data_IF_120642569951
#
_entry.id   IF_120642569951
#
_cell.length_a   1.000
_cell.length_b   1.000
_cell.length_c   1.000
_cell.angle_alpha   90.00
_cell.angle_beta   90.00
_cell.angle_gamma   90.00
#
_symmetry.space_group_name_H-M   'P 1'
#
loop_
_entity.id
_entity.type
_entity.pdbx_description
1 polymer ?
#
# COMPACT_ATOMS: atom_id res chain seq x y z
N UNK A 1 -3.63 -10.98 -3.36
CA UNK A 1 -3.03 -11.01 -4.52
C UNK A 1 -3.25 -11.83 -5.34
N UNK A 2 -4.66 -12.11 -6.17
CA UNK A 2 -4.11 -13.23 -7.11
C UNK A 2 -3.70 -12.54 -8.74
N UNK A 3 -2.67 -13.19 -9.01
CA UNK A 3 -1.86 -13.53 -9.94
C UNK A 3 -2.39 -13.34 -10.73
N UNK A 4 -2.61 -12.03 -12.24
CA UNK A 4 -3.47 -12.30 -13.32
C UNK A 4 -2.65 -13.29 -14.04
N UNK A 5 -3.41 -14.30 -14.32
CA UNK A 5 -3.25 -15.13 -15.27
C UNK A 5 -2.63 -15.24 -16.67
N UNK A 6 -2.15 -13.52 -17.14
CA UNK A 6 -1.47 -13.43 -17.82
C UNK A 6 0.01 -13.86 -18.07
N UNK A 7 0.92 -14.23 -19.03
CA UNK A 7 2.38 -14.81 -18.81
C UNK A 7 3.02 -13.20 -18.54
N UNK A 8 4.39 -13.93 -18.30
CA UNK A 8 5.42 -12.94 -17.85
C UNK A 8 5.86 -12.84 -20.00
N UNK A 9 6.25 -11.35 -20.52
CA UNK A 9 6.56 -10.90 -21.52
C UNK A 9 8.22 -11.87 -21.66
N UNK A 10 8.45 -12.21 -22.91
CA UNK A 10 9.65 -12.34 -23.07
C UNK A 10 10.53 -11.71 -24.13
N UNK A 11 10.08 -9.88 -23.96
CA UNK A 11 11.02 -9.29 -25.11
C UNK A 11 12.46 -9.77 -25.87
N UNK A 12 11.85 -9.59 -27.14
CA UNK A 12 13.54 -9.48 -27.73
C UNK A 12 13.42 -7.32 -28.32
N UNK A 13 14.50 -7.11 -27.85
CA UNK A 13 15.32 -5.97 -28.29
C UNK A 13 15.39 -5.46 -29.94
N UNK A 14 14.45 -5.13 -30.67
CA UNK A 14 15.04 -4.61 -31.93
C UNK A 14 16.19 -3.74 -31.98
N UNK A 15 17.17 -3.80 -32.79
CA UNK A 15 18.41 -3.73 -33.23
C UNK A 15 18.68 -2.84 -34.43
N UNK A 16 18.77 -1.24 -34.72
CA UNK A 16 19.38 -1.22 -36.19
C UNK A 16 20.76 -0.67 -36.79
N UNK A 17 21.19 -0.69 -37.80
CA UNK A 17 22.12 -0.32 -38.53
C UNK A 17 21.64 0.89 -39.80
N UNK A 18 22.67 1.88 -40.16
CA UNK A 18 22.93 2.51 -41.23
C UNK A 18 22.27 1.85 -42.25
N UNK A 19 21.94 2.47 -43.07
CA UNK A 19 20.85 1.68 -44.26
C UNK A 19 20.09 0.78 -44.33
N UNK A 20 20.11 0.40 -43.22
CA UNK A 20 18.61 -1.03 -43.43
C UNK A 20 17.16 -0.27 -43.91
N UNK A 21 16.49 -1.03 -44.74
CA UNK A 21 15.39 -0.86 -44.69
C UNK A 21 14.57 -1.02 -43.34
N UNK A 22 13.80 -0.07 -42.84
CA UNK A 22 12.87 -0.49 -41.84
C UNK A 22 11.63 -0.90 -42.26
N UNK A 23 10.67 -1.96 -42.12
CA UNK A 23 9.95 -2.26 -42.55
C UNK A 23 8.72 -2.39 -40.95
N UNK A 24 7.38 -2.63 -41.79
CA UNK A 24 6.08 -2.59 -40.72
C UNK A 24 6.30 -3.35 -39.73
N UNK A 25 6.89 -5.07 -40.05
CA UNK A 25 7.74 -6.05 -38.48
C UNK A 25 8.55 -5.23 -37.65
N UNK A 26 9.61 -4.04 -38.32
CA UNK A 26 10.72 -3.95 -36.96
C UNK A 26 9.75 -2.90 -36.55
N UNK A 27 9.01 -1.95 -36.83
CA UNK A 27 8.11 -0.92 -36.19
C UNK A 27 7.38 -1.27 -35.29
N UNK A 28 6.77 -2.38 -35.60
CA UNK A 28 5.34 -3.28 -35.01
C UNK A 28 6.22 -4.07 -33.66
N UNK A 29 7.43 -4.41 -33.59
CA UNK A 29 8.17 -5.26 -32.98
C UNK A 29 8.50 -4.14 -31.86
N UNK A 30 8.73 -3.01 -31.79
CA UNK A 30 9.39 -2.06 -31.46
C UNK A 30 7.95 -1.19 -30.58
N UNK A 31 6.87 -1.43 -31.26
CA UNK A 31 5.75 -1.20 -30.72
C UNK A 31 5.39 -2.18 -29.56
N UNK A 32 5.50 -3.15 -29.92
CA UNK A 32 4.98 -4.51 -28.79
C UNK A 32 5.91 -4.45 -27.64
N UNK A 33 7.44 -4.33 -27.61
CA UNK A 33 7.97 -4.40 -27.13
C UNK A 33 7.92 -3.81 -25.81
N UNK A 34 7.54 -1.67 -25.85
CA UNK A 34 6.96 -0.96 -25.16
C UNK A 34 5.73 -1.08 -24.98
N UNK A 35 4.97 -1.51 -25.26
CA UNK A 35 3.31 -2.00 -24.40
C UNK A 35 3.51 -3.07 -23.43
N UNK A 36 4.23 -4.26 -23.87
CA UNK A 36 4.31 -5.32 -22.95
C UNK A 36 5.56 -4.62 -21.91
N UNK A 37 6.36 -4.19 -21.91
CA UNK A 37 7.41 -3.69 -20.96
C UNK A 37 6.47 -2.52 -19.84
N UNK A 38 5.76 -1.43 -20.22
CA UNK A 38 4.75 -0.81 -19.30
C UNK A 38 3.44 -1.79 -19.26
N UNK A 39 2.90 -2.44 -19.61
CA UNK A 39 2.10 -3.54 -19.13
C UNK A 39 2.51 -4.61 -17.53
N UNK A 40 3.92 -4.82 -18.25
CA UNK A 40 4.40 -4.99 -17.10
C UNK A 40 4.51 -4.47 -15.87
N UNK A 41 5.51 -3.15 -15.89
CA UNK A 41 5.43 -2.19 -15.10
C UNK A 41 4.54 -1.94 -13.96
N UNK A 42 3.19 -1.86 -14.94
CA UNK A 42 2.07 -1.26 -14.10
C UNK A 42 1.17 -2.29 -13.79
N UNK A 43 1.53 -3.86 -13.90
CA UNK A 43 0.88 -4.84 -13.41
C UNK A 43 1.89 -5.47 -12.36
N UNK A 44 3.12 -5.02 -12.23
CA UNK A 44 3.82 -5.74 -11.19
C UNK A 44 4.13 -4.33 -10.38
N UNK A 45 4.24 -3.23 -10.36
CA UNK A 45 4.67 -2.01 -9.51
C UNK A 45 3.10 -1.36 -9.11
N UNK A 46 2.12 -0.97 -9.79
CA UNK A 46 1.13 -0.36 -9.73
C UNK A 46 -0.49 -1.38 -9.42
N UNK A 47 -0.57 -2.39 -9.64
CA UNK A 47 -1.69 -2.83 -9.57
C UNK A 47 -2.56 -2.84 -10.53
N UNK A 48 -3.93 -2.66 -9.92
CA UNK A 48 -5.09 -2.72 -11.09
C UNK A 48 -6.49 -1.80 -10.20
N UNK A 49 -7.50 -1.07 -10.92
CA UNK A 49 -7.91 -0.24 -10.67
C UNK A 49 -8.55 1.21 -11.05
N UNK A 50 -9.44 1.99 -10.77
CA UNK A 50 -9.57 2.95 -11.36
C UNK A 50 -8.97 3.98 -10.89
N UNK A 51 -7.86 4.67 -11.72
CA UNK A 51 -6.70 5.76 -10.98
C UNK A 51 -7.71 7.12 -11.05
N UNK A 52 -8.57 7.31 -11.93
CA UNK A 52 -9.05 9.05 -11.87
C UNK A 52 -10.43 8.84 -13.06
N UNK A 53 -11.50 9.74 -12.00
CA UNK A 53 -12.28 10.19 -12.79
C UNK A 53 -13.50 8.68 -13.24
N UNK A 54 -14.02 8.32 -14.02
CA UNK A 54 -14.85 6.90 -14.44
C UNK A 54 -16.30 7.31 -13.71
N UNK A 55 -16.65 7.95 -13.17
CA UNK A 55 -17.70 8.45 -12.37
C UNK A 55 -19.03 7.83 -13.32
N UNK A 56 -20.11 7.15 -12.78
CA UNK A 56 -21.29 7.20 -13.84
C UNK A 56 -22.21 7.61 -13.15
N UNK A 57 -23.11 8.55 -13.92
CA UNK A 57 -24.16 9.17 -13.23
C UNK A 57 -25.53 9.30 -14.33
N UNK A 58 -26.32 9.13 -13.11
CA UNK A 58 -27.51 8.75 -13.93
C UNK A 58 -28.74 8.57 -12.72
N UNK A 59 -29.93 8.58 -12.93
CA UNK A 59 -30.88 8.90 -11.65
C UNK A 59 -32.07 7.45 -12.03
N UNK A 60 -32.83 7.18 -11.21
CA UNK A 60 -33.74 6.34 -11.93
C UNK A 60 -34.71 6.76 -12.80
N UNK A 61 -35.37 5.75 -13.63
CA UNK A 61 -36.26 6.11 -14.97
C UNK A 61 -35.65 6.44 -15.79
N UNK A 62 -34.10 6.90 -15.81
CA UNK A 62 -33.86 7.08 -16.83
C UNK A 62 -33.23 5.92 -17.66
N UNK A 63 -33.06 6.10 -19.00
CA UNK A 63 -32.37 5.48 -20.35
C UNK A 63 -31.20 5.14 -20.64
N UNK A 64 -30.53 6.11 -19.96
CA UNK A 64 -29.43 6.12 -20.44
C UNK A 64 -28.52 6.36 -19.06
N UNK A 65 -26.95 6.08 -19.05
CA UNK A 65 -25.68 5.75 -18.07
C UNK A 65 -24.90 7.34 -18.50
N UNK A 66 -24.77 8.11 -17.83
CA UNK A 66 -22.96 9.04 -18.23
C UNK A 66 -22.01 8.69 -17.62
N UNK A 67 -21.48 8.42 -18.43
CA UNK A 67 -19.67 7.68 -17.50
C UNK A 67 -18.84 9.15 -17.81
N UNK A 68 -18.25 9.38 -16.94
CA UNK A 68 -17.27 11.00 -17.14
C UNK A 68 -15.90 10.17 -17.50
N UNK A 69 -15.21 11.28 -17.90
CA UNK A 69 -13.77 10.86 -18.50
C UNK A 69 -13.39 10.33 -17.47
N UNK A 70 -12.12 9.40 -17.71
CA UNK A 70 -11.05 8.99 -16.59
C UNK A 70 -10.48 8.24 -17.15
N UNK A 71 -9.11 7.50 -16.06
CA UNK A 71 -8.49 6.46 -16.41
C UNK A 71 -8.23 5.20 -15.39
N UNK A 72 -8.40 3.75 -16.00
CA UNK A 72 -8.06 2.69 -15.04
C UNK A 72 -7.08 1.61 -15.53
N UNK A 73 -6.48 1.14 -14.77
CA UNK A 73 -5.03 0.09 -15.23
C UNK A 73 -6.14 -1.69 -14.67
N UNK A 74 -6.38 -2.15 -15.81
CA UNK A 74 -6.82 -4.04 -15.28
C UNK A 74 -5.77 -4.88 -15.08
N UNK A 75 -6.31 -5.64 -14.35
CA UNK A 75 -4.95 -7.13 -13.93
C UNK A 75 -4.59 -7.41 -14.94
N UNK A 76 -4.40 -7.12 -16.30
CA UNK A 76 -3.23 -7.78 -17.41
C UNK A 76 -2.39 -6.16 -17.34
N UNK A 77 -2.46 -5.24 -16.62
CA UNK A 77 -1.94 -4.47 -16.14
C UNK A 77 -2.08 -2.89 -17.54
N UNK A 78 -2.99 -3.21 -18.83
CA UNK A 78 -3.56 -2.41 -19.79
C UNK A 78 -4.45 -1.20 -19.17
N UNK A 79 -3.86 -0.48 -19.96
CA UNK A 79 -4.53 1.28 -19.67
C UNK A 79 -6.12 1.62 -20.64
N UNK A 80 -7.33 1.32 -19.38
CA UNK A 80 -8.38 1.85 -20.07
C UNK A 80 -8.67 3.66 -19.95
N UNK A 81 -8.48 4.12 -21.40
CA UNK A 81 -8.50 5.82 -21.17
C UNK A 81 -9.74 5.80 -21.79
N UNK A 82 -10.71 6.69 -20.81
CA UNK A 82 -12.16 7.39 -21.09
C UNK A 82 -11.75 8.27 -21.42
N UNK A 83 -11.26 9.45 -22.69
CA UNK A 83 -10.38 10.59 -22.48
C UNK A 83 -11.76 11.66 -22.72
N UNK A 84 -13.04 10.98 -22.76
CA UNK A 84 -14.28 11.94 -22.41
C UNK A 84 -15.42 11.52 -21.83
N UNK A 85 -16.24 12.15 -21.47
CA UNK A 85 -17.91 11.36 -21.37
C UNK A 85 -18.81 10.97 -22.61
N UNK A 86 -19.14 9.55 -22.13
CA UNK A 86 -19.80 8.87 -22.54
C UNK A 86 -21.57 8.76 -22.21
N UNK A 87 -21.99 8.93 -22.94
CA UNK A 87 -23.54 8.56 -22.79
C UNK A 87 -23.45 6.89 -23.14
N UNK A 88 -24.08 6.26 -22.28
CA UNK A 88 -24.58 5.11 -22.45
C UNK A 88 -25.94 4.21 -22.65
N UNK A 89 -26.41 3.70 -23.34
CA UNK A 89 -28.04 3.22 -23.25
C UNK A 89 -28.06 2.25 -22.53
N UNK A 90 -29.25 2.35 -21.71
CA UNK A 90 -29.41 1.33 -21.02
C UNK A 90 -30.01 -0.42 -21.78
N UNK A 91 -29.63 -1.18 -21.62
CA UNK A 91 -30.15 -2.37 -21.99
C UNK A 91 -31.82 -2.09 -22.42
N UNK A 92 -32.06 -2.74 -23.43
CA UNK A 92 -33.40 -2.92 -23.82
C UNK A 92 -34.18 -4.30 -23.17
N UNK A 93 -34.14 -4.10 -21.85
CA UNK A 93 -34.81 -5.07 -21.36
C UNK A 93 -35.97 -4.90 -20.63
N UNK A 94 -37.10 -5.46 -21.10
CA UNK A 94 -38.81 -5.09 -19.91
C UNK A 94 -38.84 -5.46 -18.85
N UNK A 95 -38.64 -6.85 -17.86
CA UNK A 95 -38.27 -7.55 -17.00
C UNK A 95 -38.03 -8.78 -16.85
N UNK A 96 -36.78 -9.36 -16.06
CA UNK A 96 -36.86 -10.70 -15.81
C UNK A 96 -37.76 -11.38 -16.05
N UNK A 97 -37.01 -13.12 -15.45
CA UNK A 97 -38.33 -14.28 -15.93
C UNK A 97 -39.09 -14.38 -14.87
N UNK A 98 -39.09 -13.48 -13.29
CA UNK A 98 -40.02 -13.25 -12.62
C UNK A 98 -40.80 -11.84 -12.28
N UNK A 99 -40.66 -10.86 -13.42
CA UNK A 99 -40.91 -9.80 -14.16
C UNK A 99 -40.45 -8.66 -12.98
N UNK A 100 -39.55 -8.91 -12.23
CA UNK A 100 -38.91 -7.96 -11.51
C UNK A 100 -37.27 -7.26 -12.59
N UNK A 101 -36.72 -6.43 -11.80
CA UNK A 101 -35.50 -5.91 -12.27
C UNK A 101 -34.65 -6.90 -12.80
N UNK A 102 -33.83 -6.50 -13.79
CA UNK A 102 -32.30 -7.12 -14.13
C UNK A 102 -31.22 -6.88 -13.78
N UNK A 103 -30.24 -7.23 -12.86
CA UNK A 103 -29.29 -6.66 -12.52
C UNK A 103 -27.73 -6.90 -13.99
N UNK A 104 -27.42 -5.70 -13.91
CA UNK A 104 -25.88 -5.63 -14.89
C UNK A 104 -25.08 -5.48 -14.04
N UNK A 105 -23.88 -5.27 -14.43
CA UNK A 105 -22.96 -4.53 -13.95
C UNK A 105 -22.69 -3.81 -15.59
N UNK A 106 -22.18 -2.38 -15.18
CA UNK A 106 -21.78 -1.70 -16.20
C UNK A 106 -20.09 -1.64 -15.90
N UNK A 107 -19.22 -1.98 -16.81
CA UNK A 107 -18.07 -2.21 -16.38
C UNK A 107 -16.78 -1.18 -18.28
N UNK A 108 -16.25 -1.16 -17.60
CA UNK A 108 -14.97 -0.96 -18.67
C UNK A 108 -13.55 -1.64 -18.99
N UNK A 109 -13.32 -2.13 -20.55
CA UNK A 109 -12.80 -3.47 -20.56
C UNK A 109 -11.88 -2.91 -21.52
N UNK A 110 -11.19 -3.60 -21.97
CA UNK A 110 -9.78 -3.74 -22.77
C UNK A 110 -10.37 -3.95 -24.21
N UNK A 111 -10.45 -3.35 -25.02
CA UNK A 111 -11.27 -3.55 -26.49
C UNK A 111 -9.80 -4.46 -27.23
N UNK A 112 -10.39 -5.81 -27.45
CA UNK A 112 -9.24 -6.45 -28.43
C UNK A 112 -9.03 -6.51 -29.40
N UNK A 113 -7.87 -6.58 -30.24
CA UNK A 113 -7.24 -6.60 -31.52
C UNK A 113 -8.76 -6.77 -32.85
N UNK A 114 -9.22 -7.89 -32.40
CA UNK A 114 -10.38 -8.32 -33.17
C UNK A 114 -11.88 -7.41 -33.31
N UNK A 115 -11.79 -6.95 -32.27
CA UNK A 115 -13.22 -5.79 -32.03
C UNK A 115 -12.42 -4.11 -32.05
N UNK A 116 -10.86 -4.04 -32.50
CA UNK A 116 -10.52 -2.73 -32.05
C UNK A 116 -11.58 -2.28 -33.55
N UNK A 117 -11.91 -1.02 -33.83
CA UNK A 117 -11.69 -0.07 -34.58
C UNK A 117 -10.33 0.18 -36.05
N UNK A 118 -10.52 -0.57 -36.94
CA UNK A 118 -9.22 -0.53 -38.41
C UNK A 118 -9.43 0.56 -39.12
N UNK A 119 -8.61 1.47 -39.28
CA UNK A 119 -8.37 2.28 -39.87
C UNK A 119 -7.10 1.73 -41.05
N UNK A 120 -7.75 1.57 -42.25
CA UNK A 120 -7.03 1.16 -43.58
C UNK A 120 -6.35 1.83 -44.40
N UNK A 121 -5.25 1.89 -44.99
CA UNK A 121 -4.59 2.81 -45.90
C UNK A 121 -4.10 1.85 -47.39
N UNK A 122 -4.44 2.64 -48.65
CA UNK A 122 -3.74 2.01 -49.40
C UNK A 122 -2.17 2.35 -49.52
N UNK A 123 -1.25 1.49 -50.07
CA UNK A 123 0.30 1.89 -50.39
C UNK A 123 0.15 1.66 -51.76
N UNK A 124 1.10 1.36 -52.16
CA UNK A 124 2.11 0.99 -53.59
C UNK A 124 1.66 -0.20 -53.77
N UNK A 125 1.67 -0.39 -55.21
CA UNK A 125 1.68 -1.21 -55.65
C UNK A 125 0.47 -2.24 -55.24
N UNK A 126 -0.60 -1.82 -55.20
CA UNK A 126 -2.20 -2.08 -54.78
C UNK A 126 -1.97 -3.18 -53.31
N UNK A 127 -0.36 -2.74 -52.73
CA UNK A 127 -0.98 -3.05 -51.10
C UNK A 127 -2.12 -2.45 -50.44
N UNK A 128 -2.45 -3.10 -49.50
CA UNK A 128 -3.68 -2.31 -48.37
C UNK A 128 -3.44 -2.70 -46.81
N UNK A 129 -3.22 -2.15 -45.91
CA UNK A 129 -3.15 -2.01 -44.53
C UNK A 129 -3.54 -1.45 -43.44
N UNK A 130 -3.84 -1.98 -42.63
CA UNK A 130 -4.06 -1.29 -41.16
C UNK A 130 -3.10 -0.28 -40.52
N UNK A 131 -3.06 1.12 -40.50
CA UNK A 131 -2.47 2.13 -39.96
C UNK A 131 -2.79 2.55 -38.77
N UNK A 132 -3.95 2.10 -37.94
CA UNK A 132 -4.15 2.25 -36.84
C UNK A 132 -5.47 1.38 -36.44
N UNK A 133 -5.75 1.00 -34.59
CA UNK A 133 -6.32 0.36 -34.24
C UNK A 133 -6.77 1.21 -33.28
N UNK A 134 -7.84 1.22 -32.82
CA UNK A 134 -8.42 2.04 -31.66
C UNK A 134 -8.14 1.33 -30.01
N UNK A 135 -7.67 2.34 -29.58
CA UNK A 135 -7.36 1.13 -28.05
C UNK A 135 -8.88 2.16 -26.94
N UNK A 136 -9.26 2.29 -27.55
CA UNK A 136 -10.80 3.03 -26.87
C UNK A 136 -11.22 2.12 -26.21
N UNK A 137 -11.71 2.15 -25.12
CA UNK A 137 -11.85 1.04 -24.17
C UNK A 137 -13.55 0.24 -24.01
N UNK A 138 -13.98 -0.47 -24.15
CA UNK A 138 -15.19 -1.41 -24.40
C UNK A 138 -15.99 -0.73 -23.42
N UNK A 139 -17.50 0.30 -23.08
CA UNK A 139 -17.84 -0.13 -22.01
C UNK A 139 -19.11 -0.77 -22.15
N UNK A 140 -18.86 -2.06 -21.36
CA UNK A 140 -20.14 -2.83 -21.56
C UNK A 140 -21.33 -3.16 -20.24
N UNK A 141 -22.47 -3.54 -20.64
CA UNK A 141 -23.57 -4.17 -19.93
C UNK A 141 -22.87 -5.73 -19.74
N UNK A 142 -22.83 -6.14 -18.58
CA UNK A 142 -22.44 -7.70 -18.14
C UNK A 142 -23.59 -8.17 -17.57
N UNK A 143 -23.89 -9.30 -17.57
CA UNK A 143 -24.43 -10.29 -16.26
C UNK A 143 -23.41 -10.15 -15.08
N UNK A 144 -24.05 -10.23 -13.97
CA UNK A 144 -22.96 -10.36 -12.95
C UNK A 144 -22.30 -11.88 -13.05
N UNK A 145 -22.57 -12.73 -13.36
CA UNK A 145 -21.52 -13.98 -13.78
C UNK A 145 -20.61 -14.01 -14.55
N UNK A 146 -20.71 -12.80 -15.46
CA UNK A 146 -20.00 -12.98 -16.65
C UNK A 146 -18.85 -11.86 -16.55
N UNK A 147 -18.33 -11.17 -15.39
CA UNK A 147 -17.85 -10.39 -15.02
C UNK A 147 -15.96 -11.04 -14.45
N UNK A 148 -14.92 -10.81 -15.93
CA UNK A 148 -13.85 -11.42 -15.60
C UNK A 148 -13.04 -10.45 -14.74
N UNK A 149 -13.01 -11.06 -13.80
CA UNK A 149 -12.20 -10.88 -12.01
C UNK A 149 -10.66 -9.85 -12.59
N UNK A 150 -10.76 -8.52 -12.43
CA UNK A 150 -9.35 -7.71 -12.81
C UNK A 150 -9.52 -7.30 -14.16
N UNK A 151 -9.94 -8.19 -15.27
CA UNK A 151 -9.49 -7.56 -16.40
C UNK A 151 -11.33 -6.92 -16.70
N UNK A 152 -12.25 -7.29 -15.88
CA UNK A 152 -13.20 -6.18 -16.25
C UNK A 152 -13.36 -5.31 -15.12
N UNK A 153 -12.73 -3.90 -14.97
CA UNK A 153 -12.45 -2.83 -14.43
C UNK A 153 -14.13 -2.05 -14.23
N UNK A 154 -15.05 -2.76 -13.16
CA UNK A 154 -16.29 -2.77 -12.61
C UNK A 154 -16.57 -1.27 -11.81
N UNK A 155 -17.39 -0.57 -12.80
CA UNK A 155 -18.02 0.96 -12.79
C UNK A 155 -19.20 0.81 -11.83
N UNK A 156 -20.36 -0.07 -12.30
CA UNK A 156 -21.36 0.26 -11.06
C UNK A 156 -22.17 -1.33 -11.01
N UNK A 157 -23.16 -1.46 -10.19
CA UNK A 157 -23.66 -1.95 -10.69
C UNK A 157 -25.04 -1.84 -10.66
N UNK A 158 -25.96 -2.11 -11.26
CA UNK A 158 -27.11 -1.93 -12.13
C UNK A 158 -28.61 -2.30 -12.49
N UNK A 159 -29.56 -1.86 -12.07
CA UNK A 159 -30.88 -2.98 -12.10
C UNK A 159 -31.69 -1.84 -13.33
N UNK A 160 -32.01 -2.83 -14.35
CA UNK A 160 -32.97 -2.25 -14.81
C UNK A 160 -34.25 -2.93 -15.32
N UNK A 161 -35.47 -2.18 -15.67
CA UNK A 161 -36.84 -2.79 -15.50
C UNK A 161 -37.57 -1.84 -16.80
N UNK A 162 -37.91 -2.29 -17.74
CA UNK A 162 -39.13 -1.57 -18.71
C UNK A 162 -37.97 -0.71 -19.27
N UNK A 163 -36.71 -1.19 -20.17
CA UNK A 163 -35.80 -0.49 -20.73
C UNK A 163 -35.43 0.67 -20.02
N UNK A 164 -35.77 1.17 -18.49
CA UNK A 164 -35.12 2.13 -17.91
C UNK A 164 -34.18 1.61 -16.04
N UNK A 165 -33.33 2.80 -15.71
CA UNK A 165 -33.11 2.14 -14.60
C UNK A 165 -33.84 2.52 -13.41
N UNK A 166 -33.65 1.08 -12.91
CA UNK A 166 -35.17 0.68 -11.66
C UNK A 166 -34.25 1.35 -10.31
N UNK A 167 -33.07 1.78 -10.13
CA UNK A 167 -32.43 2.45 -9.16
C UNK A 167 -31.49 3.51 -9.61
N UNK A 168 -30.71 4.41 -9.01
CA UNK A 168 -29.56 4.71 -9.44
C UNK A 168 -28.30 3.90 -9.76
N UNK A 169 -27.55 3.74 -10.23
CA UNK A 169 -26.11 3.11 -10.36
C UNK A 169 -25.47 3.06 -9.23
N UNK A 170 -25.41 1.83 -8.73
CA UNK A 170 -24.58 1.68 -7.59
C UNK A 170 -23.08 1.66 -7.40
N UNK A 171 -21.99 2.41 -7.07
CA UNK A 171 -20.51 2.44 -7.56
C UNK A 171 -19.77 1.48 -6.47
N UNK A 172 -20.97 0.50 -5.55
CA UNK A 172 -19.97 0.05 -4.31
C UNK A 172 -19.25 -0.62 -4.46
N UNK A 173 -18.99 -1.32 -5.63
CA UNK A 173 -18.26 -2.56 -6.44
C UNK A 173 -16.93 -2.05 -7.17
N UNK A 174 -16.75 -0.64 -7.01
CA UNK A 174 -15.66 0.38 -8.01
C UNK A 174 -14.45 -0.17 -7.06
N UNK A 175 -13.87 -0.57 -7.74
CA UNK A 175 -12.03 -0.53 -7.34
C UNK A 175 -11.32 0.66 -7.70
N UNK A 176 -11.16 1.52 -6.90
CA UNK A 176 -9.80 2.28 -6.77
C UNK A 176 -8.36 2.07 -7.17
N UNK A 177 -7.60 2.50 -7.90
CA UNK A 177 -6.74 2.06 -8.00
C UNK A 177 -5.44 3.16 -6.86
N UNK A 178 -5.83 2.46 -5.74
CA UNK A 178 -5.20 2.94 -4.57
C UNK A 178 -3.46 2.91 -5.01
N UNK A 179 -2.61 4.47 -5.19
CA UNK A 179 -1.19 3.85 -4.80
C UNK A 179 -0.78 3.22 -3.76
N UNK A 180 0.46 2.30 -3.97
CA UNK A 180 0.73 1.78 -2.77
C UNK A 180 0.57 2.74 -1.64
N UNK A 181 -0.19 1.87 -0.41
CA UNK A 181 -0.04 3.26 1.03
C UNK A 181 1.15 3.34 0.86
N UNK A 182 1.24 4.91 0.87
CA UNK A 182 2.38 5.47 1.38
C UNK A 182 2.24 4.93 2.94
N UNK A 183 3.38 4.01 3.49
CA UNK A 183 3.67 3.82 4.62
C UNK A 183 3.43 4.85 5.54
N UNK A 184 1.79 4.39 6.40
CA UNK A 184 1.62 5.11 7.12
C UNK A 184 2.60 5.73 8.26
N UNK A 185 3.65 6.39 8.93
CA UNK A 185 4.26 6.33 9.57
C UNK A 185 4.27 7.75 10.58
N UNK A 186 4.43 7.49 12.06
CA UNK A 186 4.26 8.08 12.94
C UNK A 186 5.10 8.68 14.35
N UNK A 187 5.98 9.48 14.70
CA UNK A 187 6.77 8.88 15.77
C UNK A 187 6.18 10.29 16.95
N UNK A 188 6.90 9.65 17.85
CA UNK A 188 6.59 10.30 19.20
C UNK A 188 7.89 10.11 20.40
N UNK A 189 7.52 10.62 21.67
CA UNK A 189 8.26 10.34 23.03
C UNK A 189 7.77 10.32 23.70
N UNK A 190 7.78 9.98 25.04
CA UNK A 190 7.43 9.74 26.06
C UNK A 190 7.98 11.15 26.97
N UNK A 191 7.35 11.61 28.04
CA UNK A 191 7.93 12.65 28.65
C UNK A 191 9.04 12.47 29.51
N UNK A 192 10.36 13.19 29.44
CA UNK A 192 11.49 13.05 30.27
C UNK A 192 11.15 12.97 31.59
N UNK A 193 11.38 12.87 32.55
CA UNK A 193 10.95 12.55 33.99
C UNK A 193 9.82 12.39 34.46
N UNK A 194 9.33 11.86 33.46
CA UNK A 194 7.66 11.15 34.17
C UNK A 194 7.72 9.67 33.11
N UNK A 195 8.92 9.32 32.34
CA UNK A 195 8.36 8.02 32.32
C UNK A 195 8.49 6.45 33.21
N UNK A 196 7.53 6.33 33.47
CA UNK A 196 8.08 5.30 34.55
C UNK A 196 8.57 3.55 34.02
N UNK A 197 9.82 3.83 34.66
CA UNK A 197 10.64 2.39 34.72
C UNK A 197 10.22 1.38 35.66
N UNK A 198 10.07 -0.10 35.15
CA UNK A 198 10.02 -1.45 35.87
C UNK A 198 11.04 -2.04 35.88
N UNK A 199 11.46 -2.40 36.97
CA UNK A 199 12.62 -3.67 36.96
C UNK A 199 11.97 -5.07 37.30
N UNK A 200 12.96 -5.35 35.40
CA UNK A 200 12.57 -6.62 35.25
C UNK A 200 13.31 -7.92 36.17
N UNK A 201 13.12 -8.74 36.78
CA UNK A 201 13.78 -10.16 38.11
C UNK A 201 13.33 -11.08 37.46
N UNK A 202 14.60 -11.95 37.28
CA UNK A 202 14.60 -13.58 37.51
C UNK A 202 13.68 -13.92 38.14
N UNK A 203 13.32 -15.44 38.12
CA UNK A 203 13.07 -16.24 39.30
C UNK A 203 13.63 -16.14 40.38
N UNK A 204 15.24 -15.76 40.55
CA UNK A 204 15.97 -15.69 41.19
C UNK A 204 15.82 -14.45 42.23
N UNK A 205 15.36 -13.37 41.65
CA UNK A 205 15.11 -12.47 42.07
C UNK A 205 16.20 -10.96 41.46
N UNK A 206 16.88 -11.58 40.83
CA UNK A 206 17.98 -10.77 39.83
C UNK A 206 17.50 -9.86 39.01
N UNK A 207 17.60 -8.54 38.70
CA UNK A 207 17.26 -7.90 38.23
C UNK A 207 18.44 -7.92 36.77
N UNK A 208 17.36 -7.97 35.38
CA UNK A 208 18.06 -8.17 34.28
C UNK A 208 17.94 -7.62 33.27
N UNK A 209 16.61 -6.30 33.40
CA UNK A 209 16.74 -5.65 32.47
C UNK A 209 15.38 -4.21 32.90
N UNK A 210 15.74 -3.28 32.31
CA UNK A 210 13.94 -2.21 33.06
C UNK A 210 13.20 -2.36 31.63
N UNK A 211 12.46 -2.32 31.65
CA UNK A 211 10.93 -1.91 30.95
C UNK A 211 9.69 -0.65 31.33
N UNK A 212 9.40 0.02 29.98
CA UNK A 212 8.62 0.66 30.16
C UNK A 212 7.53 0.49 28.89
N UNK A 213 5.94 0.79 29.69
CA UNK A 213 4.87 0.69 28.80
C UNK A 213 5.10 2.37 28.00
N UNK A 214 4.36 2.73 26.47
CA UNK A 214 4.69 3.29 25.80
C UNK A 214 3.33 3.49 24.68
N UNK A 215 2.52 4.92 24.88
CA UNK A 215 1.84 5.13 24.38
C UNK A 215 1.75 5.79 22.74
N UNK A 216 1.55 5.05 22.23
CA UNK A 216 1.66 5.33 20.97
C UNK A 216 -0.13 5.64 20.65
N UNK A 217 -1.03 6.05 21.18
CA UNK A 217 -2.50 6.03 20.47
C UNK A 217 -2.63 7.17 19.66
N UNK A 218 -2.24 7.94 20.30
CA UNK A 218 -2.56 9.31 19.01
C UNK A 218 -1.74 9.62 18.04
N UNK A 219 -1.14 8.13 17.48
CA UNK A 219 -0.61 8.04 16.12
C UNK A 219 -1.90 7.51 15.41
N UNK A 220 -2.80 6.90 16.09
CA UNK A 220 -3.97 6.27 15.73
C UNK A 220 -3.34 5.24 14.28
N UNK A 221 -2.80 4.44 14.63
CA UNK A 221 -2.81 3.25 13.72
C UNK A 221 -3.72 2.09 13.71
N UNK A 222 -4.25 1.94 12.46
CA UNK A 222 -4.97 1.09 12.24
C UNK A 222 -4.33 -0.55 12.22
N UNK A 223 -3.43 -0.98 12.22
CA UNK A 223 -2.52 -2.25 12.53
C UNK A 223 -1.42 -2.34 13.23
N UNK A 224 -1.24 -3.40 13.93
CA UNK A 224 0.04 -3.34 14.34
C UNK A 224 1.18 -2.91 13.72
N UNK A 225 1.82 -1.55 13.75
CA UNK A 225 2.75 -0.88 13.30
C UNK A 225 4.37 -1.64 13.46
N UNK A 226 4.98 -1.90 12.84
CA UNK A 226 6.41 -2.04 12.60
C UNK A 226 7.71 -0.73 13.86
N UNK A 227 7.14 -0.85 15.03
CA UNK A 227 8.20 0.24 15.80
C UNK A 227 9.61 -0.14 15.82
N UNK A 228 10.49 1.32 15.74
CA UNK A 228 11.72 1.01 16.41
C UNK A 228 11.95 2.28 17.25
N UNK A 229 12.19 2.03 18.34
CA UNK A 229 12.47 3.10 19.40
C UNK A 229 13.81 3.04 19.85
N UNK A 230 14.43 4.02 20.27
CA UNK A 230 15.64 4.13 20.95
C UNK A 230 15.39 5.23 22.67
N UNK A 231 16.34 4.66 23.25
CA UNK A 231 16.50 5.03 24.99
C UNK A 231 17.22 6.22 24.73
N UNK A 232 16.56 7.32 25.49
CA UNK A 232 17.41 8.67 26.17
C UNK A 232 17.24 8.85 27.47
N UNK A 233 18.19 9.82 27.10
CA UNK A 233 18.86 10.37 29.13
C UNK A 233 19.83 9.95 29.25
N UNK A 234 20.66 10.49 30.87
CA UNK A 234 21.71 10.40 30.97
C UNK A 234 21.88 8.71 31.45
N UNK A 235 22.72 8.44 31.23
CA UNK A 235 23.58 6.61 31.51
C UNK A 235 24.73 6.74 32.32
N UNK A 236 25.23 7.60 32.85
CA UNK A 236 26.72 7.92 33.76
C UNK A 236 25.81 8.47 35.08
N UNK A 237 26.24 7.68 35.83
CA UNK A 237 25.63 7.83 37.20
C UNK A 237 26.99 8.12 37.95
N UNK A 238 27.42 9.74 38.11
CA UNK A 238 28.13 9.57 39.59
C UNK A 238 28.62 9.54 40.76
N UNK A 239 29.83 8.91 40.77
CA UNK A 239 29.68 8.37 42.33
C UNK A 239 28.98 8.82 43.51
N UNK A 240 28.81 9.96 43.52
CA UNK A 240 27.69 11.12 44.69
C UNK A 240 26.61 10.48 44.47
N UNK A 241 25.86 10.43 43.19
CA UNK A 241 24.68 9.79 43.20
C UNK A 241 24.53 8.42 43.01
N UNK A 242 25.63 7.90 42.60
CA UNK A 242 25.10 6.29 42.30
C UNK A 242 24.31 5.70 43.96
N UNK A 243 24.05 4.71 43.98
CA UNK A 243 23.30 4.02 45.37
C UNK A 243 24.41 2.96 45.63
N UNK A 244 25.58 2.57 45.32
CA UNK A 244 26.90 2.30 45.58
C UNK A 244 27.38 3.08 46.29
N UNK A 245 27.52 4.37 45.70
CA UNK A 245 28.84 5.22 46.07
C UNK A 245 29.61 5.51 45.11
N UNK A 246 29.94 4.46 43.91
CA UNK A 246 30.33 4.56 43.04
C UNK A 246 30.03 4.63 41.65
N UNK A 247 30.99 5.09 40.45
CA UNK A 247 30.39 6.03 39.66
C UNK A 247 30.19 4.30 38.56
N UNK A 248 29.36 4.26 37.74
CA UNK A 248 28.72 3.36 36.92
C UNK A 248 28.18 3.90 35.74
N UNK A 249 27.76 2.96 34.75
CA UNK A 249 27.47 3.22 33.48
C UNK A 249 25.69 2.46 33.73
N UNK A 250 24.78 2.96 33.42
CA UNK A 250 23.70 1.93 33.15
C UNK A 250 23.38 2.47 31.87
N UNK A 251 23.06 1.23 31.09
CA UNK A 251 22.48 1.59 29.92
C UNK A 251 22.52 -0.34 28.94
N UNK A 252 22.06 0.00 28.26
CA UNK A 252 21.67 -1.19 27.36
C UNK A 252 20.87 -1.34 25.98
N UNK A 253 21.00 -2.03 25.06
CA UNK A 253 20.18 -1.87 23.52
C UNK A 253 18.89 -2.25 23.84
N UNK A 254 17.95 -1.43 23.73
CA UNK A 254 16.76 -1.37 23.71
C UNK A 254 15.66 -2.37 22.20
N UNK A 255 14.67 -2.88 22.90
CA UNK A 255 14.36 -3.85 22.19
C UNK A 255 12.50 -3.71 22.23
N UNK A 256 11.83 -3.45 20.75
CA UNK A 256 10.39 -3.91 21.43
C UNK A 256 9.56 -5.13 21.95
N UNK A 257 8.99 -5.01 23.09
CA UNK A 257 8.33 -6.45 23.32
C UNK A 257 6.38 -6.39 23.04
N UNK A 258 5.98 -6.76 22.89
CA UNK A 258 4.66 -7.01 22.89
C UNK A 258 3.99 -6.01 22.03
N UNK A 259 4.16 -5.56 20.53
CA UNK A 259 3.53 -4.45 20.41
C UNK A 259 2.08 -4.49 20.07
N UNK A 260 1.37 -3.26 20.47
CA UNK A 260 -0.18 -3.40 19.59
C UNK A 260 -0.18 -1.99 18.69
N UNK A 261 -1.26 -1.71 18.43
CA UNK A 261 -2.04 -0.50 17.56
C UNK A 261 -1.40 0.47 18.15
N UNK A 262 -1.68 0.83 19.46
CA UNK A 262 -1.34 2.22 19.86
C UNK A 262 -0.98 2.02 21.43
N UNK A 263 0.12 0.91 21.89
CA UNK A 263 1.49 0.86 22.19
C UNK A 263 2.13 -0.01 22.31
N UNK A 264 3.55 -0.18 22.69
CA UNK A 264 4.55 -1.13 22.83
C UNK A 264 4.96 -1.08 24.66
N UNK A 265 5.30 -1.75 24.71
CA UNK A 265 6.73 -2.65 25.94
C UNK A 265 7.66 -2.04 25.54
N UNK A 266 8.72 -1.61 25.66
CA UNK A 266 10.16 -1.07 25.71
C UNK A 266 10.69 -2.38 26.88
N UNK A 267 12.01 -2.90 26.42
CA UNK A 267 12.64 -3.28 27.22
C UNK A 267 14.13 -2.76 26.98
N UNK A 268 15.06 -2.49 27.73
CA UNK A 268 16.75 -2.53 28.21
C UNK A 268 17.05 -3.85 29.28
N UNK A 269 17.75 -4.38 28.31
CA UNK A 269 18.79 -5.34 29.21
C UNK A 269 19.73 -4.81 29.60
N UNK A 270 19.93 -4.98 30.72
CA UNK A 270 20.95 -4.51 31.49
C UNK A 270 22.37 -5.43 31.82
N UNK A 271 22.96 -5.98 31.22
CA UNK A 271 24.42 -7.10 31.26
C UNK A 271 25.02 -6.23 31.68
N UNK A 272 25.78 -6.76 33.11
CA UNK A 272 26.79 -6.21 33.65
C UNK A 272 28.00 -6.45 33.29
N UNK A 273 29.29 -5.54 33.00
CA UNK A 273 30.17 -5.42 32.18
C UNK A 273 31.24 -4.24 32.80
N UNK A 274 32.13 -4.21 32.07
CA UNK A 274 32.83 -3.46 32.32
C UNK A 274 33.18 -1.90 30.79
N UNK A 275 33.82 -0.76 31.11
CA UNK A 275 33.71 0.01 29.93
C UNK A 275 34.76 0.86 29.74
N UNK A 276 35.23 1.53 29.35
CA UNK A 276 36.43 2.34 29.06
C UNK A 276 36.10 3.81 29.03
N UNK A 277 36.21 4.51 30.10
CA UNK A 277 35.83 5.76 29.95
C UNK A 277 36.66 7.07 30.44
N UNK A 278 37.36 7.60 29.25
CA UNK A 278 38.45 8.74 29.71
C UNK A 278 40.04 8.56 30.03
N UNK A 279 40.22 6.61 30.31
CA UNK A 279 41.64 6.38 30.40
C UNK A 279 40.93 5.67 31.82
N UNK A 280 39.89 5.19 32.35
CA UNK A 280 39.56 4.92 33.71
C UNK A 280 38.60 3.62 33.22
N UNK A 281 38.45 2.63 34.05
CA UNK A 281 37.40 1.38 33.47
C UNK A 281 36.35 2.13 34.27
N UNK A 282 34.89 1.99 33.93
CA UNK A 282 33.81 2.07 34.93
C UNK A 282 32.81 0.91 34.88
N UNK A 283 32.29 0.23 35.57
CA UNK A 283 30.85 -0.34 35.93
C UNK A 283 30.19 -0.09 34.84
N UNK A 284 29.89 -1.20 34.10
CA UNK A 284 28.79 -1.17 33.40
C UNK A 284 27.82 -2.31 33.97
N UNK A 285 26.50 -1.46 34.36
CA UNK A 285 25.10 -1.88 34.96
C UNK A 285 25.45 -3.16 36.28
N UNK A 286 26.09 -2.62 37.28
CA UNK A 286 26.91 -3.34 37.98
C UNK A 286 25.37 -3.47 39.06
N UNK A 287 25.78 -4.63 39.74
CA UNK A 287 24.45 -5.28 40.34
C UNK A 287 23.81 -4.63 41.68
N UNK A 288 24.97 -4.61 42.15
CA UNK A 288 24.52 -3.44 43.65
C UNK A 288 23.97 -2.23 43.18
N UNK A 289 24.23 -1.45 42.07
CA UNK A 289 23.21 -0.53 41.74
C UNK A 289 22.13 -1.00 41.38
N UNK A 290 21.94 -1.84 40.52
CA UNK A 290 20.64 -2.12 39.93
C UNK A 290 19.84 -3.04 41.04
N UNK A 291 20.19 -3.43 42.02
CA UNK A 291 19.38 -4.24 43.09
C UNK A 291 19.43 -3.24 44.07
N UNK A 292 19.68 -1.91 44.08
CA UNK A 292 19.35 -0.93 44.83
C UNK A 292 17.90 -0.53 44.85
N UNK A 293 17.17 -0.09 46.10
CA UNK A 293 16.08 0.50 46.27
C UNK A 293 15.66 1.58 45.94
N UNK A 294 14.78 1.48 44.87
CA UNK A 294 13.98 2.43 44.02
C UNK A 294 15.20 2.78 42.82
N UNK A 295 16.02 1.79 42.64
CA UNK A 295 17.02 2.47 41.11
C UNK A 295 15.96 2.65 40.15
N UNK A 296 14.87 1.97 39.50
CA UNK A 296 13.61 2.01 38.72
C UNK A 296 13.18 3.74 38.31
N UNK A 297 12.76 4.16 39.90
CA UNK A 297 12.40 5.64 39.73
C UNK A 297 13.36 6.31 39.71
N UNK A 298 14.63 5.70 40.06
CA UNK A 298 15.90 7.08 39.80
C UNK A 298 16.22 7.06 38.41
N UNK A 299 16.21 6.15 37.62
CA UNK A 299 15.74 6.27 35.84
C UNK A 299 14.58 7.23 35.58
N UNK A 300 14.03 7.89 36.33
CA UNK A 300 13.01 8.36 35.62
C UNK A 300 13.41 10.04 36.15
N UNK A 301 13.72 10.01 37.45
CA UNK A 301 13.57 11.07 38.27
C UNK A 301 14.99 12.19 38.24
N UNK A 302 15.81 11.42 38.28
CA UNK A 302 17.61 11.40 38.31
C UNK A 302 18.10 11.68 37.36
N UNK A 303 17.82 10.44 36.19
CA UNK A 303 18.11 10.42 35.27
C UNK A 303 17.74 10.83 33.95
N UNK A 304 16.81 10.84 34.17
CA UNK A 304 15.31 11.29 32.78
C UNK A 304 15.70 10.90 31.63
N UNK A 305 14.90 9.81 32.15
CA UNK A 305 15.10 8.43 31.22
C UNK A 305 13.99 8.22 30.48
N UNK A 306 13.67 8.93 29.26
CA UNK A 306 12.51 8.43 28.02
C UNK A 306 12.74 7.76 26.79
N UNK A 307 11.77 7.58 26.09
CA UNK A 307 11.77 6.76 25.24
C UNK A 307 11.54 7.68 23.87
N UNK A 308 12.09 7.71 22.58
CA UNK A 308 11.25 8.33 21.40
C UNK A 308 11.55 7.16 20.84
N UNK A 309 9.81 7.16 19.53
CA UNK A 309 9.98 6.32 19.07
C UNK A 309 9.23 6.53 17.56
N UNK A 310 9.36 5.64 16.18
CA UNK A 310 9.09 6.03 15.18
C UNK A 310 8.49 4.34 14.41
N UNK A 311 6.49 4.42 14.33
CA UNK A 311 6.29 2.92 14.14
C UNK A 311 5.95 3.83 12.47
N UNK A 312 6.12 2.39 11.87
CA UNK A 312 5.90 2.26 10.41
C UNK A 312 4.57 1.45 9.71
N UNK A 313 3.45 1.33 9.67
CA UNK A 313 2.09 0.70 9.10
C UNK A 313 2.35 0.45 7.78
N UNK A 314 2.20 -0.33 6.94
CA UNK A 314 2.05 -0.65 5.52
C UNK A 314 1.27 -1.61 5.21
#
# INVERSE_FOLDING_TARGET
>A
MTTSAVPLPSPDRPVFFAGQLLTAADLGAQHTLESQLRQLHHRMLHGWGIASGLAVAAERGETAVVLEAGYAIDSAGRELIAGQALTVPVPPIAAGPSGGPVPFVLALRWTEDADAVVQSRDGDCGARGSVRRSDVPTVAWLDPPAIRAGLDVVLADVLVQGCRLAAPPDPTRRRLLNPPPAPFAACGATVPGETVWTLESTASGQGWAVSAEVDTAEAGFGDIPVYLARLCGDRVWPAGQSPSGRAALVDGAPYVDQPETGRFRLVVPLVPGTAQQTGAAIAVNPPDVIAAAGFADRLTTDRAWYVEWIGVQS
#
